data_IF_307677576623
#
_entry.id   IF_307677576623
#
_cell.length_a   1.000
_cell.length_b   1.000
_cell.length_c   1.000
_cell.angle_alpha   90.00
_cell.angle_beta   90.00
_cell.angle_gamma   90.00
#
_symmetry.space_group_name_H-M   'P 1'
#
loop_
_entity.id
_entity.type
_entity.pdbx_description
1 polymer ?
#
# COMPACT_ATOMS: atom_id res chain seq x y z
N UNK A 1 0.33 14.17 -30.02
CA UNK A 1 -0.46 13.42 -28.92
C UNK A 1 0.52 12.60 -28.28
N UNK A 2 1.13 13.03 -27.32
CA UNK A 2 2.22 11.66 -26.95
C UNK A 2 1.00 10.77 -25.71
N UNK A 3 1.27 9.85 -25.89
CA UNK A 3 0.74 8.79 -24.95
C UNK A 3 1.42 8.71 -23.79
N UNK A 4 0.88 9.31 -22.64
CA UNK A 4 1.00 8.82 -21.14
C UNK A 4 0.86 7.33 -21.01
N UNK A 5 1.45 6.80 -21.82
CA UNK A 5 1.66 4.98 -21.95
C UNK A 5 1.84 4.07 -21.05
N UNK A 6 2.86 4.41 -20.00
CA UNK A 6 4.26 3.44 -19.19
C UNK A 6 3.65 3.37 -17.85
N UNK A 7 2.20 4.07 -17.19
CA UNK A 7 2.04 3.53 -16.10
C UNK A 7 0.82 3.45 -16.29
N UNK A 8 0.24 1.92 -14.90
CA UNK A 8 -0.67 1.45 -14.93
C UNK A 8 -1.25 1.59 -13.39
N UNK A 9 -2.61 2.21 -13.21
CA UNK A 9 -2.77 2.33 -11.74
C UNK A 9 -3.68 0.72 -11.06
N UNK A 10 -3.15 0.47 -10.52
CA UNK A 10 -4.61 -0.77 -9.83
C UNK A 10 -4.21 0.35 -8.02
N UNK A 11 -5.97 -0.14 -7.94
CA UNK A 11 -6.72 -0.15 -6.82
C UNK A 11 -7.40 -1.50 -6.28
N UNK A 12 -7.33 -1.06 -5.10
CA UNK A 12 -8.47 -2.62 -4.18
C UNK A 12 -9.35 -1.33 -3.33
N UNK A 13 -10.44 -2.31 -3.39
CA UNK A 13 -11.42 -1.95 -2.08
C UNK A 13 -12.11 -2.44 -1.32
N UNK A 14 -12.14 -1.94 -0.24
CA UNK A 14 -13.27 -2.91 1.16
C UNK A 14 -14.07 -2.40 1.26
N UNK A 15 -14.91 -3.42 2.17
CA UNK A 15 -15.88 -2.64 3.04
C UNK A 15 -15.70 -2.91 4.37
N UNK A 16 -14.77 -2.94 4.91
CA UNK A 16 -14.19 -2.77 6.24
C UNK A 16 -14.30 -1.09 7.01
N UNK A 17 -14.13 -1.23 8.13
CA UNK A 17 -14.13 -0.41 8.77
C UNK A 17 -13.48 1.03 8.84
N UNK A 18 -12.49 0.89 7.57
CA UNK A 18 -11.49 1.66 7.00
C UNK A 18 -10.56 2.28 8.18
N UNK A 19 -9.48 2.99 7.56
CA UNK A 19 -8.58 3.51 8.52
C UNK A 19 -8.59 4.80 9.28
N UNK A 20 -8.07 4.63 10.23
CA UNK A 20 -8.22 6.24 11.42
C UNK A 20 -7.49 7.35 10.20
N UNK A 21 -7.25 8.34 11.66
CA UNK A 21 -5.88 9.03 10.80
C UNK A 21 -4.96 9.09 10.57
N UNK A 22 -4.19 7.99 10.95
CA UNK A 22 -2.54 7.59 10.89
C UNK A 22 -2.42 6.82 9.74
N UNK A 23 -2.39 6.97 8.73
CA UNK A 23 -3.28 6.77 7.37
C UNK A 23 -1.64 6.51 6.83
N UNK A 24 -0.93 7.62 7.28
CA UNK A 24 0.96 7.44 6.85
C UNK A 24 1.90 6.52 7.42
N UNK A 25 1.49 5.59 8.70
CA UNK A 25 2.06 4.82 9.19
C UNK A 25 1.75 3.61 9.11
N UNK A 26 0.71 3.43 8.43
CA UNK A 26 0.24 2.00 7.77
C UNK A 26 1.02 1.25 6.87
N UNK A 27 2.22 1.61 6.58
CA UNK A 27 3.06 0.85 5.82
C UNK A 27 4.46 0.74 6.60
N UNK A 28 4.45 1.18 7.90
CA UNK A 28 5.53 1.05 8.55
C UNK A 28 5.79 -0.49 8.65
N UNK A 29 6.77 -0.88 8.61
CA UNK A 29 7.07 -2.19 8.96
C UNK A 29 6.74 -2.38 11.13
N UNK A 30 5.96 -3.59 10.82
CA UNK A 30 5.43 -3.96 12.29
C UNK A 30 4.08 -3.58 12.54
N UNK A 31 3.64 -2.49 12.01
CA UNK A 31 2.21 -1.50 11.59
C UNK A 31 1.19 -2.65 11.83
N UNK A 32 0.52 -2.90 12.54
CA UNK A 32 -0.83 -3.42 12.50
C UNK A 32 -2.05 -3.30 13.82
N UNK A 33 -3.16 -3.66 12.69
CA UNK A 33 -4.63 -3.40 14.00
C UNK A 33 -4.77 -5.06 13.79
N UNK A 34 -4.01 -5.85 13.32
CA UNK A 34 -5.15 -7.49 13.68
C UNK A 34 -4.19 -7.61 15.04
N UNK A 35 -4.96 -8.75 15.96
CA UNK A 35 -4.09 -9.40 16.68
C UNK A 35 -3.36 -10.83 15.80
N UNK A 36 -2.32 -11.19 16.39
CA UNK A 36 -1.45 -11.88 15.80
C UNK A 36 -0.42 -11.52 14.13
N UNK A 37 -0.68 -10.25 13.57
CA UNK A 37 -0.58 -10.26 12.47
C UNK A 37 0.42 -9.53 12.51
N UNK A 38 2.13 -9.49 11.48
CA UNK A 38 3.37 -9.01 11.63
C UNK A 38 3.05 -7.83 11.66
N UNK A 39 2.41 -7.49 10.57
CA UNK A 39 2.27 -5.95 10.03
C UNK A 39 3.40 -5.50 8.66
N UNK A 40 3.55 -6.92 8.24
CA UNK A 40 4.89 -6.72 6.87
C UNK A 40 4.17 -6.41 5.43
N UNK A 41 2.44 -6.51 5.46
CA UNK A 41 1.98 -6.74 4.44
C UNK A 41 2.15 -5.57 3.37
N UNK A 42 2.04 -4.18 3.82
CA UNK A 42 1.77 -2.78 2.92
C UNK A 42 2.95 -2.38 3.10
N UNK A 43 4.18 -2.93 4.04
CA UNK A 43 5.60 -2.39 3.96
C UNK A 43 6.33 -3.08 2.41
N UNK A 44 6.03 -4.44 2.46
CA UNK A 44 6.14 -5.44 1.37
C UNK A 44 5.37 -4.84 0.07
N UNK A 45 4.48 -4.59 0.30
CA UNK A 45 3.99 -4.17 -1.32
C UNK A 45 4.61 -2.71 -1.78
N UNK A 46 4.65 -1.35 -0.94
CA UNK A 46 5.42 -0.21 -1.24
C UNK A 46 6.62 -0.86 -1.75
N UNK A 47 7.62 -1.37 -0.95
CA UNK A 47 8.72 -1.68 -1.54
C UNK A 47 9.32 -2.28 -2.78
N UNK A 48 7.97 -3.32 -3.08
CA UNK A 48 7.73 -4.01 -4.47
C UNK A 48 8.00 -3.10 -5.48
N UNK A 49 6.63 -1.92 -4.97
CA UNK A 49 6.25 -1.01 -6.40
C UNK A 49 7.23 -0.45 -6.58
N UNK A 50 8.01 0.60 -5.10
CA UNK A 50 8.99 1.39 -5.77
C UNK A 50 10.47 0.77 -6.26
N UNK A 51 10.79 -0.72 -6.30
CA UNK A 51 11.57 -1.36 -6.67
C UNK A 51 11.26 -1.68 -7.87
N UNK A 52 10.40 -1.76 -8.44
CA UNK A 52 9.95 -1.38 -10.10
C UNK A 52 9.64 -0.24 -10.57
N UNK A 53 9.51 1.22 -10.17
CA UNK A 53 10.05 2.54 -10.54
C UNK A 53 8.43 3.02 -10.30
N UNK A 54 7.77 2.50 -9.96
CA UNK A 54 6.42 2.89 -9.40
C UNK A 54 6.19 3.35 -8.69
N UNK A 55 4.87 4.17 -8.09
CA UNK A 55 4.47 4.93 -6.82
C UNK A 55 3.01 4.55 -6.59
#
# INVERSE_FOLDING_TARGET
>A
MRSEGDQVRVAVQDSGVGIDQKVERIFDAFHTTKPGGMGMGLSISRSIVESHGGR
#
